data_IF_868589392954
#
_entry.id   IF_868589392954
#
_cell.length_a   1.000
_cell.length_b   1.000
_cell.length_c   1.000
_cell.angle_alpha   90.00
_cell.angle_beta   90.00
_cell.angle_gamma   90.00
#
_symmetry.space_group_name_H-M   'P 1'
#
loop_
_entity.id
_entity.type
_entity.pdbx_description
1 polymer ?
#
# COMPACT_ATOMS: atom_id res chain seq x y z
N UNK A 1 5.93 13.37 -20.53
CA UNK A 1 5.19 12.29 -19.16
C UNK A 1 5.51 10.67 -19.57
N UNK A 2 6.48 10.08 -18.63
CA UNK A 2 6.22 8.97 -18.74
C UNK A 2 4.84 7.86 -18.82
N UNK A 3 5.54 7.34 -20.00
CA UNK A 3 3.77 6.52 -20.60
C UNK A 3 2.93 5.57 -19.53
N UNK A 4 3.68 5.23 -18.26
CA UNK A 4 2.70 4.70 -17.85
C UNK A 4 1.84 5.56 -16.82
N UNK A 5 2.28 6.47 -16.48
CA UNK A 5 1.79 8.03 -15.80
C UNK A 5 0.87 8.17 -16.58
N UNK A 6 0.53 8.34 -17.56
CA UNK A 6 -0.52 9.25 -18.82
C UNK A 6 -1.40 7.88 -18.87
N UNK A 7 -1.49 6.37 -19.06
CA UNK A 7 -2.07 5.47 -18.77
C UNK A 7 -3.06 5.75 -17.59
N UNK A 8 -1.97 5.85 -16.56
CA UNK A 8 -2.76 5.76 -15.07
C UNK A 8 -3.79 6.90 -14.98
N UNK A 9 -3.04 8.00 -15.47
CA UNK A 9 -4.02 9.56 -15.52
C UNK A 9 -5.06 9.73 -16.42
N UNK A 10 -4.99 9.03 -17.39
CA UNK A 10 -5.96 9.64 -18.31
C UNK A 10 -6.53 8.33 -18.90
N UNK A 11 -5.97 6.92 -18.98
CA UNK A 11 -6.88 6.11 -19.76
C UNK A 11 -7.51 5.13 -18.97
N UNK A 12 -6.75 4.73 -17.60
CA UNK A 12 -7.10 3.55 -16.40
C UNK A 12 -8.78 4.53 -15.92
N UNK A 13 -8.92 5.85 -15.85
CA UNK A 13 -9.85 6.55 -15.08
C UNK A 13 -11.42 6.23 -15.90
N UNK A 14 -10.96 6.60 -17.52
CA UNK A 14 -12.07 6.45 -18.51
C UNK A 14 -12.48 4.46 -18.40
N UNK A 15 -11.21 3.86 -18.49
CA UNK A 15 -11.36 2.42 -19.05
C UNK A 15 -12.53 1.78 -17.65
N UNK A 16 -12.00 1.86 -16.73
CA UNK A 16 -12.30 1.53 -15.29
C UNK A 16 -13.87 2.40 -14.80
N UNK A 17 -14.13 3.45 -15.04
CA UNK A 17 -15.35 4.26 -15.04
C UNK A 17 -16.59 3.50 -15.53
N UNK A 18 -17.45 3.06 -13.90
CA UNK A 18 -18.36 2.33 -14.04
C UNK A 18 -18.14 0.65 -13.72
N UNK A 19 -16.91 0.58 -13.96
CA UNK A 19 -16.65 -1.29 -13.26
C UNK A 19 -16.77 -1.73 -11.47
N UNK A 20 -16.87 -0.54 -11.03
CA UNK A 20 -16.58 -0.18 -9.33
C UNK A 20 -15.31 -1.28 -8.99
N UNK A 21 -14.03 -0.97 -9.72
CA UNK A 21 -12.95 -1.96 -9.83
C UNK A 21 -12.33 -1.73 -8.75
N UNK A 22 -12.14 0.05 -8.08
CA UNK A 22 -11.65 0.02 -6.84
C UNK A 22 -12.95 0.98 -5.90
N UNK A 23 -11.96 1.11 -4.56
CA UNK A 23 -13.46 1.97 -3.99
C UNK A 23 -12.94 2.71 -3.04
N UNK A 24 -12.10 3.12 -2.85
CA UNK A 24 -10.62 3.53 -1.39
C UNK A 24 -11.61 3.96 -0.65
N UNK A 25 -11.15 3.95 0.84
CA UNK A 25 -11.97 4.28 1.75
C UNK A 25 -11.39 6.01 2.23
N UNK A 26 -12.43 6.58 2.15
CA UNK A 26 -12.38 8.15 2.57
C UNK A 26 -11.46 8.74 3.54
N UNK A 27 -10.73 9.72 3.47
CA UNK A 27 -9.28 10.02 3.89
C UNK A 27 -10.54 10.34 5.28
N UNK A 28 -9.62 9.63 6.76
CA UNK A 28 -9.71 10.26 7.68
C UNK A 28 -9.22 8.93 8.94
N UNK A 29 -9.70 9.41 10.01
CA UNK A 29 -9.01 8.78 11.34
C UNK A 29 -9.93 7.87 11.18
N UNK A 30 -9.04 6.68 11.12
CA UNK A 30 -10.29 5.20 11.68
C UNK A 30 -10.08 4.60 13.25
N UNK A 31 -10.33 3.38 13.25
CA UNK A 31 -10.11 2.69 14.35
C UNK A 31 -8.47 2.58 14.96
N UNK A 32 -8.01 2.20 16.28
CA UNK A 32 -6.92 1.71 16.42
C UNK A 32 -5.44 2.00 16.39
N UNK A 33 -5.77 3.69 15.90
CA UNK A 33 -4.39 4.28 15.98
C UNK A 33 -4.26 4.54 13.92
N UNK A 34 -5.05 3.32 13.45
CA UNK A 34 -4.88 3.74 12.00
C UNK A 34 -5.74 4.42 11.51
N UNK A 35 -5.40 5.13 9.90
CA UNK A 35 -5.92 6.42 9.33
C UNK A 35 -4.98 6.19 7.36
N UNK A 36 -6.02 6.98 7.07
CA UNK A 36 -5.48 6.67 5.67
C UNK A 36 -6.05 8.07 4.72
N UNK A 37 -5.26 8.67 3.71
CA UNK A 37 -5.70 9.23 2.79
C UNK A 37 -5.54 8.79 1.39
N UNK A 38 -6.79 9.20 1.29
CA UNK A 38 -7.68 8.91 -0.62
C UNK A 38 -7.10 9.21 -1.65
N UNK A 39 -6.29 8.68 -2.69
CA UNK A 39 -6.04 9.58 -3.63
C UNK A 39 -6.50 8.74 -5.04
N UNK A 40 -8.00 9.50 -5.82
CA UNK A 40 -8.53 8.55 -6.75
C UNK A 40 -9.32 7.55 -6.09
N UNK A 41 -8.34 6.17 -6.77
CA UNK A 41 -8.75 4.76 -6.67
C UNK A 41 -7.63 3.57 -5.66
N UNK A 42 -6.89 4.82 -4.79
CA UNK A 42 -5.87 4.14 -4.02
C UNK A 42 -6.10 4.86 -2.43
N UNK A 43 -5.52 3.94 -1.33
CA UNK A 43 -5.28 4.42 -0.11
C UNK A 43 -3.77 4.55 0.13
N UNK A 44 -3.53 5.81 0.84
CA UNK A 44 -1.93 5.62 1.65
C UNK A 44 -2.35 5.26 3.38
N UNK A 45 -1.73 4.38 4.00
CA UNK A 45 -2.34 4.02 4.78
C UNK A 45 -1.73 4.68 6.29
N UNK A 46 -1.64 4.47 6.92
CA UNK A 46 -0.78 5.11 8.63
C UNK A 46 -1.36 4.73 9.69
N UNK A 47 -0.43 4.11 10.40
CA UNK A 47 -0.60 3.37 11.88
C UNK A 47 0.48 4.39 12.64
N UNK A 48 -0.60 5.06 13.74
CA UNK A 48 0.15 5.47 14.53
C UNK A 48 -0.09 4.67 16.23
N UNK A 49 1.25 4.94 16.47
CA UNK A 49 1.12 4.44 18.36
C UNK A 49 2.15 5.02 18.97
N UNK A 50 1.96 5.88 20.10
CA UNK A 50 3.00 6.48 21.15
C UNK A 50 3.37 7.44 20.59
N UNK A 51 2.36 8.61 19.19
CA UNK A 51 3.14 9.55 18.88
C UNK A 51 4.07 9.58 17.61
N UNK A 52 4.09 7.95 17.23
CA UNK A 52 5.41 7.53 15.99
C UNK A 52 3.97 7.00 15.20
N UNK A 53 4.27 7.46 14.11
CA UNK A 53 3.91 7.01 13.04
C UNK A 53 4.52 6.66 11.77
N UNK A 54 3.70 5.25 11.02
CA UNK A 54 4.78 4.57 9.46
C UNK A 54 3.60 5.31 8.82
N UNK A 55 4.18 5.45 7.67
CA UNK A 55 3.51 5.08 6.19
C UNK A 55 3.59 3.54 5.47
N UNK A 56 2.49 3.43 4.93
CA UNK A 56 2.27 2.26 3.59
C UNK A 56 1.71 3.19 2.56
N UNK A 57 2.40 3.04 1.17
CA UNK A 57 2.93 3.57 -0.14
C UNK A 57 2.58 5.06 -0.12
N UNK A 58 2.62 5.29 -0.97
CA UNK A 58 2.96 6.96 -0.86
C UNK A 58 1.83 7.97 -2.19
N UNK A 59 1.04 6.71 -2.76
CA UNK A 59 0.28 7.71 -3.65
C UNK A 59 0.98 8.07 -5.27
N UNK A 60 0.11 9.24 -5.64
CA UNK A 60 0.66 8.85 -7.11
C UNK A 60 1.18 10.26 -7.12
N UNK A 61 2.12 10.69 -8.39
CA UNK A 61 3.06 12.00 -8.43
C UNK A 61 1.66 13.05 -8.69
N UNK A 62 2.14 14.13 -7.31
CA UNK A 62 1.87 15.45 -7.38
C UNK A 62 0.42 15.38 -6.94
N UNK A 63 -0.14 14.54 -6.42
CA UNK A 63 -1.44 14.52 -5.62
C UNK A 63 -1.60 16.22 -5.05
N UNK A 64 -3.20 16.91 -6.34
CA UNK A 64 -3.03 17.84 -5.50
C UNK A 64 -4.08 17.97 -4.52
N UNK A 65 -3.56 18.88 -3.58
CA UNK A 65 -4.25 19.31 -2.42
C UNK A 65 -3.53 18.48 -1.18
N UNK A 66 -2.67 17.57 -1.09
CA UNK A 66 -2.59 16.83 -0.57
C UNK A 66 -2.21 16.68 0.97
N UNK A 67 -1.71 18.23 1.06
CA UNK A 67 -1.85 19.15 2.97
C UNK A 67 -2.91 19.15 3.21
N UNK A 68 -4.32 19.48 2.26
CA UNK A 68 -5.34 19.64 3.22
C UNK A 68 -5.36 18.42 3.39
N UNK A 69 -5.49 16.82 2.43
CA UNK A 69 -5.35 15.37 3.24
C UNK A 69 -4.64 15.14 4.06
N UNK A 70 -3.65 15.77 4.54
CA UNK A 70 -3.13 15.53 5.49
C UNK A 70 -3.71 15.95 6.96
N UNK A 71 -3.93 17.18 6.71
CA UNK A 71 -4.64 18.13 7.90
C UNK A 71 -5.49 17.20 8.30
N UNK A 72 -6.94 16.34 7.95
CA UNK A 72 -8.13 16.08 8.11
C UNK A 72 -7.63 14.75 8.51
N UNK A 73 -6.48 13.96 8.58
CA UNK A 73 -5.48 12.99 9.78
C UNK A 73 -4.78 13.50 10.58
N UNK A 74 -4.53 14.62 11.13
CA UNK A 74 -3.83 15.34 12.11
C UNK A 74 -2.36 14.67 12.09
N UNK A 75 -1.90 14.95 10.45
CA UNK A 75 -0.55 13.93 10.54
C UNK A 75 0.28 15.01 9.63
N UNK A 76 1.84 15.45 10.04
CA UNK A 76 2.64 16.02 9.18
C UNK A 76 3.48 15.56 8.34
N UNK A 77 3.68 15.19 6.67
CA UNK A 77 4.88 14.13 6.26
C UNK A 77 5.78 14.21 6.83
N UNK A 78 6.38 15.56 7.19
CA UNK A 78 7.94 15.60 7.41
C UNK A 78 8.22 14.87 9.00
N UNK A 79 7.26 14.47 9.32
CA UNK A 79 7.32 13.50 10.61
C UNK A 79 7.62 11.99 10.64
N UNK A 80 6.90 11.64 9.12
CA UNK A 80 6.99 10.08 9.07
C UNK A 80 8.78 10.08 8.47
N UNK A 81 9.26 9.18 9.20
CA UNK A 81 10.45 8.49 9.24
C UNK A 81 10.66 7.15 8.57
N UNK A 82 9.39 6.81 8.43
CA UNK A 82 9.42 5.07 8.03
C UNK A 82 8.66 5.03 6.85
N UNK A 83 8.50 4.70 5.93
CA UNK A 83 7.52 4.43 4.89
C UNK A 83 7.16 3.27 3.91
N UNK A 84 6.74 1.98 4.02
CA UNK A 84 6.56 0.92 3.64
C UNK A 84 5.90 1.32 1.94
N UNK A 85 6.85 0.37 0.74
CA UNK A 85 6.15 0.67 0.04
C UNK A 85 5.46 -0.81 -0.42
N UNK A 86 4.57 -1.27 -0.62
CA UNK A 86 4.17 -2.30 -0.80
C UNK A 86 4.49 -3.09 -2.41
N UNK A 87 4.64 -2.07 -3.87
CA UNK A 87 4.94 -2.61 -4.57
C UNK A 87 5.18 -0.51 -5.25
N UNK A 88 6.07 -0.80 -6.76
CA UNK A 88 6.20 0.88 -7.14
C UNK A 88 5.65 1.01 -8.14
N UNK A 89 4.72 1.03 -8.48
CA UNK A 89 3.68 1.38 -9.29
C UNK A 89 3.14 3.49 -9.36
N UNK A 90 2.86 3.14 -10.46
CA UNK A 90 2.69 5.13 -10.20
C UNK A 90 1.73 5.39 -9.17
N UNK A 91 1.08 4.68 -8.61
CA UNK A 91 -0.23 4.99 -7.85
C UNK A 91 -0.25 4.61 -6.45
N UNK A 92 1.45 3.92 -6.16
CA UNK A 92 2.04 3.30 -4.84
C UNK A 92 3.32 3.86 -4.46
N UNK A 93 3.91 4.09 -5.57
CA UNK A 93 5.15 4.97 -5.55
C UNK A 93 5.40 6.11 -5.55
N UNK A 94 4.20 7.23 -6.50
CA UNK A 94 4.03 8.08 -7.54
C UNK A 94 4.76 9.53 -6.22
N UNK A 95 3.97 9.34 -5.59
CA UNK A 95 4.57 10.54 -4.23
C UNK A 95 5.45 10.85 -3.52
N UNK A 96 6.59 9.82 -4.26
CA UNK A 96 8.08 9.50 -3.74
C UNK A 96 9.04 9.56 -5.02
N UNK A 97 8.21 9.62 -6.44
CA UNK A 97 9.07 9.91 -7.73
C UNK A 97 10.08 10.97 -7.58
N UNK A 98 11.40 10.63 -8.01
CA UNK A 98 12.06 11.58 -8.32
C UNK A 98 12.04 12.78 -9.31
N UNK A 99 11.07 12.39 -10.39
CA UNK A 99 10.79 13.41 -10.98
C UNK A 99 9.19 14.50 -10.64
N UNK A 100 9.22 14.10 -9.09
CA UNK A 100 8.02 15.05 -8.85
C UNK A 100 8.17 15.83 -7.23
N UNK A 101 7.59 16.39 -6.73
CA UNK A 101 7.14 16.58 -5.14
C UNK A 101 7.58 15.02 -4.11
N UNK A 102 8.66 15.08 -3.68
CA UNK A 102 8.19 13.82 -2.43
C UNK A 102 7.63 14.35 -1.39
N UNK A 103 6.66 13.70 -1.06
CA UNK A 103 5.56 13.99 0.12
C UNK A 103 6.09 13.42 1.58
N UNK A 104 7.40 12.39 1.47
CA UNK A 104 8.26 12.47 2.62
C UNK A 104 9.46 12.49 2.79
N UNK A 105 9.83 13.37 2.99
CA UNK A 105 10.99 14.53 2.49
C UNK A 105 12.17 13.51 3.61
N UNK A 106 12.11 12.99 4.84
CA UNK A 106 12.17 12.37 5.77
C UNK A 106 12.39 10.51 5.96
N UNK A 107 11.62 10.19 5.29
CA UNK A 107 11.48 9.05 5.37
C UNK A 107 12.42 8.21 4.70
N UNK A 108 12.72 6.95 5.52
CA UNK A 108 13.72 6.39 5.06
C UNK A 108 12.72 4.71 4.49
N UNK A 109 12.89 4.43 3.15
CA UNK A 109 12.10 3.93 2.31
C UNK A 109 12.17 2.27 2.66
N UNK A 110 11.26 1.56 2.90
CA UNK A 110 11.31 0.06 2.54
C UNK A 110 10.63 -0.41 1.29
N UNK A 111 11.02 -1.61 0.93
CA UNK A 111 10.32 -1.92 0.11
C UNK A 111 10.87 -3.40 -0.42
N UNK A 112 10.17 -4.20 -1.35
CA UNK A 112 10.63 -5.74 -1.63
C UNK A 112 11.79 -5.97 -2.62
N UNK A 113 12.83 -6.85 -2.12
CA UNK A 113 13.98 -6.71 -2.90
C UNK A 113 14.17 -6.80 -4.51
N UNK A 114 12.95 -7.26 -5.12
CA UNK A 114 12.26 -7.68 -6.31
C UNK A 114 12.24 -6.02 -6.94
N UNK A 115 11.52 -5.70 -6.27
CA UNK A 115 10.83 -4.22 -6.62
C UNK A 115 12.05 -3.27 -7.41
N UNK A 116 13.11 -3.56 -7.40
CA UNK A 116 14.83 -3.32 -7.85
C UNK A 116 14.35 -3.67 -9.01
N UNK A 117 14.24 -4.77 -9.75
CA UNK A 117 14.51 -5.21 -11.05
C UNK A 117 13.48 -4.34 -12.11
N UNK A 118 12.07 -3.79 -11.01
CA UNK A 118 11.11 -3.25 -11.80
C UNK A 118 11.91 -1.75 -12.05
N UNK A 119 12.29 -1.35 -10.84
CA UNK A 119 12.75 0.11 -11.30
C UNK A 119 14.26 0.44 -12.11
N UNK A 120 15.09 -1.02 -12.58
CA UNK A 120 15.95 -1.20 -13.17
C UNK A 120 15.56 -1.14 -14.58
N UNK A 121 14.59 -1.84 -14.72
CA UNK A 121 13.65 -1.77 -16.16
C UNK A 121 13.89 -3.09 -16.69
N UNK A 122 14.92 -4.32 -15.54
CA UNK A 122 15.66 -5.57 -15.74
C UNK A 122 14.04 -6.39 -16.68
N UNK A 123 12.69 -6.04 -15.96
CA UNK A 123 11.80 -6.52 -16.04
C UNK A 123 10.99 -6.15 -16.62
N UNK A 124 9.84 -6.23 -16.61
CA UNK A 124 8.61 -5.38 -17.84
C UNK A 124 7.44 -5.37 -16.31
N UNK A 125 7.07 -4.55 -16.16
CA UNK A 125 5.56 -4.28 -15.45
C UNK A 125 4.57 -4.59 -15.94
N UNK A 126 4.35 -4.36 -16.60
CA UNK A 126 2.99 -4.88 -17.83
C UNK A 126 2.92 -4.92 -19.37
N UNK A 127 2.77 -6.00 -20.12
CA UNK A 127 3.12 -6.39 -21.05
C UNK A 127 4.77 -5.40 -21.77
N UNK A 128 4.66 -4.68 -22.71
CA UNK A 128 5.18 -3.92 -22.97
C UNK A 128 6.18 -2.71 -22.40
N UNK A 129 5.19 -2.74 -21.21
CA UNK A 129 5.52 -0.99 -20.32
C UNK A 129 6.50 -1.91 -19.70
N UNK A 130 7.76 -1.08 -19.39
CA UNK A 130 8.35 -1.10 -18.30
C UNK A 130 7.88 0.15 -17.27
N UNK A 131 8.61 -0.24 -16.00
CA UNK A 131 8.33 0.43 -14.87
C UNK A 131 8.57 2.05 -15.07
N UNK A 132 7.98 3.47 -14.84
CA UNK A 132 8.62 4.07 -14.94
C UNK A 132 8.64 5.44 -13.76
N UNK A 133 8.71 4.36 -12.58
CA UNK A 133 8.44 5.29 -11.16
C UNK A 133 10.28 4.84 -10.35
N UNK A 134 10.82 6.18 -10.46
CA UNK A 134 11.97 6.46 -9.91
C UNK A 134 12.09 6.92 -8.39
N UNK A 135 12.76 6.07 -7.70
CA UNK A 135 12.81 6.88 -6.23
C UNK A 135 14.18 7.37 -6.04
N UNK A 136 14.50 7.57 -4.28
CA UNK A 136 16.02 8.17 -4.17
C UNK A 136 16.50 6.49 -3.82
N UNK A 137 17.95 6.67 -3.62
CA UNK A 137 18.81 5.46 -3.50
C UNK A 137 19.01 5.60 -1.98
N UNK A 138 19.47 4.54 -1.14
CA UNK A 138 19.62 4.50 0.25
C UNK A 138 17.72 3.68 0.65
N UNK A 139 17.10 2.79 -0.01
CA UNK A 139 16.35 2.26 0.47
C UNK A 139 16.39 0.86 1.37
N UNK A 140 15.78 0.33 1.86
CA UNK A 140 15.87 -0.93 2.90
C UNK A 140 15.46 -2.14 1.67
N UNK A 141 16.07 -3.39 1.56
CA UNK A 141 15.04 -4.71 0.84
C UNK A 141 14.57 -5.37 1.63
N UNK A 142 13.69 -5.36 1.76
CA UNK A 142 12.62 -6.35 2.32
C UNK A 142 12.71 -7.82 2.17
N UNK A 143 13.27 -8.64 2.28
CA UNK A 143 13.12 -10.17 1.65
C UNK A 143 12.40 -10.99 3.09
N UNK A 144 11.64 -12.00 2.72
CA UNK A 144 11.52 -13.09 3.75
C UNK A 144 10.36 -12.36 4.38
N UNK A 145 10.34 -13.07 5.44
CA UNK A 145 9.24 -12.66 6.81
C UNK A 145 9.82 -11.92 7.77
N UNK A 146 10.87 -10.86 7.33
CA UNK A 146 11.32 -9.72 8.13
C UNK A 146 9.96 -8.92 9.20
N UNK A 147 10.07 -8.96 10.25
CA UNK A 147 10.42 -8.45 11.15
C UNK A 147 10.40 -7.12 11.59
N UNK A 148 10.18 -5.74 11.36
CA UNK A 148 10.73 -4.68 12.21
C UNK A 148 10.10 -4.33 13.12
N UNK A 149 11.21 -4.07 13.85
CA UNK A 149 10.55 -2.97 15.28
C UNK A 149 11.58 -1.56 14.63
N UNK A 150 10.26 -0.64 14.51
CA UNK A 150 10.59 0.48 14.24
C UNK A 150 10.58 1.34 15.88
N UNK A 151 10.99 2.26 16.07
CA UNK A 151 10.64 3.55 16.91
C UNK A 151 9.17 2.94 17.96
N UNK A 152 9.61 1.55 18.51
CA UNK A 152 9.13 0.64 19.31
C UNK A 152 7.30 0.30 18.15
N UNK A 153 7.46 0.72 17.09
CA UNK A 153 6.18 0.26 16.27
C UNK A 153 6.87 -1.06 15.74
N UNK A 154 6.90 -2.25 16.52
CA UNK A 154 6.31 -3.80 15.53
C UNK A 154 5.77 -3.83 14.46
N UNK A 155 6.45 -3.61 13.11
CA UNK A 155 5.81 -3.17 12.52
C UNK A 155 5.77 -5.27 11.82
N UNK A 156 4.46 -5.92 12.24
CA UNK A 156 4.19 -7.10 12.00
C UNK A 156 3.05 -6.68 10.78
N UNK A 157 3.68 -6.24 9.38
CA UNK A 157 2.74 -5.37 8.58
C UNK A 157 1.21 -6.51 7.96
N UNK A 158 1.29 -7.32 8.03
CA UNK A 158 0.55 -8.55 8.02
C UNK A 158 -0.55 -8.79 9.17
N UNK A 159 0.01 -8.86 10.17
CA UNK A 159 -0.74 -9.35 11.12
C UNK A 159 -1.63 -7.54 12.04
N UNK A 160 -1.49 -6.36 11.51
CA UNK A 160 -2.51 -5.40 11.48
C UNK A 160 -3.19 -5.60 10.41
N UNK A 161 -2.97 -5.71 9.26
CA UNK A 161 -3.85 -5.80 8.39
C UNK A 161 -4.58 -7.08 8.45
N UNK A 162 -4.33 -8.13 8.84
CA UNK A 162 -5.35 -9.30 9.42
C UNK A 162 -6.05 -9.13 10.52
N UNK A 163 -5.49 -7.93 11.50
CA UNK A 163 -6.66 -7.87 12.79
C UNK A 163 -7.80 -7.24 12.10
N UNK A 164 -8.18 -6.56 11.14
CA UNK A 164 -8.93 -5.58 10.13
C UNK A 164 -9.91 -6.82 9.60
N UNK A 165 -9.42 -7.91 9.47
CA UNK A 165 -10.34 -9.44 8.60
C UNK A 165 -11.91 -9.55 8.82
N UNK A 166 -12.56 -8.71 10.34
CA UNK A 166 -13.63 -8.74 10.74
C UNK A 166 -13.99 -7.35 10.85
N UNK A 167 -13.72 -6.13 10.30
CA UNK A 167 -13.72 -5.24 10.35
C UNK A 167 -15.79 -4.97 9.60
N UNK A 168 -16.50 -4.16 9.92
CA UNK A 168 -18.04 -4.38 9.41
C UNK A 168 -17.97 -3.84 8.61
N UNK A 169 -17.10 -2.74 7.86
CA UNK A 169 -16.75 -2.21 6.34
C UNK A 169 -16.39 -3.62 5.52
N UNK A 170 -17.11 -3.44 4.76
CA UNK A 170 -17.44 -4.71 3.63
C UNK A 170 -16.43 -3.92 2.59
N UNK A 171 -15.85 -2.45 2.58
CA UNK A 171 -14.52 -2.00 1.76
C UNK A 171 -13.23 -2.66 2.77
N UNK A 172 -13.23 -2.13 3.81
CA UNK A 172 -11.95 -2.21 4.72
C UNK A 172 -11.79 -4.18 4.66
N UNK A 173 -12.72 -4.57 4.47
CA UNK A 173 -12.84 -6.17 3.94
C UNK A 173 -12.15 -6.35 3.13
N UNK A 174 -12.85 -5.94 1.68
CA UNK A 174 -12.04 -6.24 0.13
C UNK A 174 -10.71 -5.87 0.41
N UNK A 175 -10.32 -4.39 0.55
CA UNK A 175 -9.20 -3.74 1.02
C UNK A 175 -7.66 -5.39 1.76
N UNK A 176 -8.34 -4.96 2.63
CA UNK A 176 -7.55 -6.56 3.78
C UNK A 176 -7.15 -7.43 3.08
N UNK A 177 -8.57 -8.21 2.12
CA UNK A 177 -8.33 -9.07 1.10
C UNK A 177 -7.33 -9.29 0.32
N UNK A 178 -7.56 -8.07 -0.80
CA UNK A 178 -6.14 -7.74 -1.61
C UNK A 178 -5.17 -7.36 -1.35
N UNK A 179 -5.22 -6.75 -0.25
CA UNK A 179 -3.50 -6.74 0.27
C UNK A 179 -2.88 -7.72 0.37
N UNK A 180 -3.58 -8.39 1.15
CA UNK A 180 -3.32 -10.35 1.64
C UNK A 180 -2.67 -10.78 0.70
N UNK A 181 -3.53 -10.92 -0.78
CA UNK A 181 -3.72 -11.43 -2.06
C UNK A 181 -2.35 -11.07 -2.54
N UNK A 182 -2.29 -9.47 -2.49
CA UNK A 182 -1.04 -8.92 -3.43
C UNK A 182 0.23 -9.33 -2.92
N UNK A 183 0.37 -9.25 -1.56
CA UNK A 183 1.31 -9.68 -0.63
C UNK A 183 1.68 -10.99 -1.32
N UNK A 184 0.67 -11.89 -0.84
CA UNK A 184 0.82 -13.14 -1.59
C UNK A 184 1.51 -13.95 -2.75
N UNK A 185 1.00 -12.86 -3.95
CA UNK A 185 2.20 -12.81 -4.90
C UNK A 185 4.07 -12.63 -4.95
N UNK A 186 4.22 -12.53 -3.71
CA UNK A 186 5.65 -12.09 -3.53
C UNK A 186 5.81 -13.03 -2.38
N UNK A 187 5.34 -13.23 -1.34
CA UNK A 187 5.45 -13.99 -0.02
C UNK A 187 4.19 -14.69 -0.27
N UNK A 188 4.13 -16.34 -0.94
CA UNK A 188 2.87 -17.17 -0.96
C UNK A 188 2.55 -17.84 0.70
N UNK A 189 4.23 -18.51 0.80
CA UNK A 189 4.16 -19.25 2.23
C UNK A 189 3.85 -18.57 3.44
N UNK A 190 4.03 -17.38 3.50
CA UNK A 190 3.70 -16.63 4.73
C UNK A 190 2.14 -16.49 4.90
N UNK A 191 1.55 -15.98 3.59
CA UNK A 191 0.17 -15.83 3.40
C UNK A 191 -0.57 -16.99 3.38
N UNK A 192 -0.36 -18.00 3.20
CA UNK A 192 -0.59 -19.17 3.56
C UNK A 192 -0.42 -20.24 4.83
N UNK A 193 0.73 -20.03 5.35
CA UNK A 193 0.89 -20.14 7.11
C UNK A 193 -0.34 -19.36 7.42
N UNK A 194 -0.50 -17.74 7.65
CA UNK A 194 -1.53 -17.00 8.16
C UNK A 194 -2.58 -17.61 8.09
N UNK A 195 -2.93 -18.15 6.54
CA UNK A 195 -4.74 -18.15 6.12
C UNK A 195 -5.06 -19.35 6.86
N UNK A 196 -4.22 -20.44 7.10
CA UNK A 196 -4.19 -22.01 7.62
C UNK A 196 -4.28 -21.95 9.36
N UNK A 197 -4.45 -20.39 10.20
CA UNK A 197 -4.71 -20.35 11.53
C UNK A 197 -6.07 -19.89 11.27
N UNK A 198 -6.95 -19.58 10.03
CA UNK A 198 -8.09 -18.62 10.74
C UNK A 198 -9.38 -19.60 10.99
N UNK A 199 -9.84 -19.55 12.07
CA UNK A 199 -11.69 -20.22 11.92
C UNK A 199 -12.50 -19.61 11.34
N UNK A 200 -13.06 -20.26 9.94
CA UNK A 200 -14.18 -19.30 9.17
C UNK A 200 -15.01 -19.67 9.42
N UNK A 201 -15.71 -19.18 10.52
CA UNK A 201 -16.48 -19.06 11.51
C UNK A 201 -17.87 -17.89 11.00
N UNK A 202 -17.02 -16.67 10.48
CA UNK A 202 -18.58 -15.53 9.61
C UNK A 202 -18.08 -15.55 8.42
N UNK A 203 -19.62 -14.38 7.94
CA UNK A 203 -19.44 -14.21 6.46
C UNK A 203 -18.14 -13.25 6.06
N UNK A 204 -18.16 -12.69 7.02
CA UNK A 204 -17.00 -11.58 7.08
C UNK A 204 -15.37 -11.68 6.80
N UNK A 205 -15.00 -12.80 7.36
CA UNK A 205 -13.94 -13.66 7.70
C UNK A 205 -13.67 -14.43 6.04
N UNK A 206 -14.85 -15.06 6.07
CA UNK A 206 -14.75 -16.12 5.00
C UNK A 206 -14.92 -15.16 3.64
N UNK A 207 -15.18 -13.68 3.06
CA UNK A 207 -14.99 -13.22 2.47
C UNK A 207 -13.29 -12.92 2.00
N UNK A 208 -12.67 -12.26 3.44
CA UNK A 208 -11.45 -11.55 3.41
C UNK A 208 -11.01 -12.97 2.24
N UNK A 209 -10.69 -13.80 3.16
CA UNK A 209 -9.91 -15.66 3.39
C UNK A 209 -9.99 -15.54 1.67
N UNK A 210 -11.49 -15.54 1.35
CA UNK A 210 -11.86 -15.97 -0.02
C UNK A 210 -10.83 -14.76 -1.14
N UNK A 211 -10.62 -13.42 -0.91
CA UNK A 211 -9.84 -12.80 -1.47
C UNK A 211 -8.49 -12.96 -1.42
N UNK A 212 -7.97 -13.51 -0.27
CA UNK A 212 -6.51 -13.66 -0.20
C UNK A 212 -5.87 -14.52 -0.65
N UNK A 213 -6.50 -15.93 -0.22
CA UNK A 213 -6.31 -17.24 -0.34
C UNK A 213 -6.09 -17.27 -2.05
N UNK A 214 -6.55 -16.43 -2.82
CA UNK A 214 -7.32 -16.63 -4.39
C UNK A 214 -5.74 -17.06 -5.12
N UNK A 215 -4.30 -16.80 -4.95
CA UNK A 215 -3.32 -17.18 -5.31
C UNK A 215 -2.11 -18.42 -4.85
N UNK A 216 -2.86 -18.67 -3.47
CA UNK A 216 -1.99 -19.58 -2.46
C UNK A 216 -3.18 -21.12 -1.83
N UNK A 217 -3.87 -21.17 -2.74
CA UNK A 217 -4.94 -22.31 -2.44
C UNK A 217 -3.64 -23.55 -3.07
#
# INVERSE_FOLDING_TARGET
>A
MKLLYFFDDKLKPITMRGKYYCKPEETGILAEGVSCIREYDVNMWFYTKNGKTIAVDSGHLNFKNIGDEFQKINIRPENINHLFLTHLDTDHGGGIDKSGHNIFPNAHVYMGEDEKKYMTKEIRRKGIFYNCVEIADGWTPISGNMIFDVDGVRVEAIRQIVALKEDTSEYVRKSVGNALRDISKKFPELIKAELSNWKLESKEINQVYKLASKLVR
#
